data_IF_830014758182
#
_entry.id   IF_830014758182
#
_cell.length_a   1.000
_cell.length_b   1.000
_cell.length_c   1.000
_cell.angle_alpha   90.00
_cell.angle_beta   90.00
_cell.angle_gamma   90.00
#
_symmetry.space_group_name_H-M   'P 1'
#
loop_
_entity.id
_entity.type
_entity.pdbx_description
1 polymer ?
#
# COMPACT_ATOMS: atom_id res chain seq x y z
N UNK A 1 14.76 16.00 15.05
CA UNK A 1 13.45 15.50 14.89
C UNK A 1 12.99 15.23 13.27
N UNK A 2 13.57 13.49 13.22
CA UNK A 2 13.33 13.60 11.76
C UNK A 2 11.83 14.05 11.74
N UNK A 3 11.63 14.26 10.04
CA UNK A 3 10.37 14.88 10.14
C UNK A 3 9.53 13.46 9.66
N UNK A 4 8.51 13.58 10.31
CA UNK A 4 6.98 12.47 10.91
C UNK A 4 6.86 12.42 9.15
N UNK A 5 6.97 11.19 8.34
CA UNK A 5 6.28 10.64 6.56
C UNK A 5 5.03 10.61 7.23
N UNK A 6 3.54 11.57 6.87
CA UNK A 6 2.67 11.31 6.96
C UNK A 6 2.54 10.31 6.40
N UNK A 7 1.45 9.17 7.06
CA UNK A 7 0.94 7.89 6.01
C UNK A 7 -0.15 8.47 5.17
N UNK A 8 0.48 7.62 4.23
CA UNK A 8 -0.56 7.84 2.78
C UNK A 8 -1.54 6.66 2.58
N UNK A 9 -2.78 6.45 3.05
CA UNK A 9 -3.45 5.36 2.67
C UNK A 9 -3.43 4.95 1.44
N UNK A 10 -4.02 3.58 0.46
CA UNK A 10 -3.54 3.45 -0.41
C UNK A 10 -5.35 2.50 -1.42
N UNK A 11 -5.47 3.45 -2.13
CA UNK A 11 -6.94 3.12 -2.99
C UNK A 11 -6.25 2.25 -4.33
N UNK A 12 -6.56 0.77 -3.80
CA UNK A 12 -6.17 -0.44 -5.06
C UNK A 12 -7.07 -0.74 -6.00
N UNK A 13 -6.86 -0.16 -7.10
CA UNK A 13 -7.82 -0.89 -8.39
C UNK A 13 -7.45 -2.19 -9.25
N UNK A 14 -7.99 -2.75 -9.46
CA UNK A 14 -7.72 -4.04 -10.18
C UNK A 14 -9.34 -4.93 -9.79
N UNK A 15 -9.06 -6.00 -11.11
CA UNK A 15 -9.96 -6.65 -11.38
C UNK A 15 -9.66 -7.55 -10.27
N UNK A 16 -10.88 -8.60 -10.23
CA UNK A 16 -11.14 -9.81 -9.39
C UNK A 16 -10.37 -10.89 -9.61
N UNK A 17 -9.12 -11.45 -9.03
CA UNK A 17 -8.29 -12.37 -8.77
C UNK A 17 -7.09 -12.02 -9.88
N UNK A 18 -6.47 -10.57 -9.70
CA UNK A 18 -5.37 -9.97 -10.01
C UNK A 18 -4.22 -9.51 -9.18
N UNK A 19 -4.22 -10.92 -8.05
CA UNK A 19 -3.05 -11.15 -7.48
C UNK A 19 -3.44 -9.89 -6.01
N UNK A 20 -4.32 -8.79 -6.05
CA UNK A 20 -4.49 -7.73 -5.14
C UNK A 20 -4.22 -8.44 -3.49
N UNK A 21 -4.75 -9.16 -3.02
CA UNK A 21 -4.29 -9.60 -1.65
C UNK A 21 -3.12 -10.48 -1.62
N UNK A 22 -2.56 -11.31 -2.84
CA UNK A 22 -1.37 -11.67 -2.82
C UNK A 22 -0.03 -10.80 -2.65
N UNK A 23 -0.19 -9.45 -3.06
CA UNK A 23 0.72 -8.12 -3.04
C UNK A 23 0.65 -7.86 -1.65
N UNK A 24 -0.41 -7.45 -1.85
CA UNK A 24 -0.47 -7.09 0.15
C UNK A 24 0.31 -7.98 1.02
N UNK A 25 0.11 -9.11 1.18
CA UNK A 25 0.67 -10.37 1.90
C UNK A 25 2.48 -10.06 1.65
N UNK A 26 2.67 -10.22 0.15
CA UNK A 26 4.22 -10.09 0.09
C UNK A 26 4.32 -8.86 0.53
N UNK A 27 3.96 -7.64 0.47
CA UNK A 27 4.16 -6.54 0.95
C UNK A 27 4.45 -6.30 2.98
N UNK A 28 3.27 -6.90 3.35
CA UNK A 28 2.86 -7.15 5.20
C UNK A 28 4.85 -8.23 5.24
N UNK A 29 4.85 -8.70 4.62
CA UNK A 29 6.11 -9.97 5.19
C UNK A 29 7.37 -9.08 5.07
N UNK A 30 7.73 -7.64 3.21
CA UNK A 30 9.07 -7.35 3.10
C UNK A 30 8.42 -6.65 4.37
N UNK A 31 8.27 -5.95 4.41
CA UNK A 31 8.00 -4.25 5.92
C UNK A 31 8.69 -5.03 7.14
N UNK A 32 7.63 -6.49 7.53
CA UNK A 32 7.96 -7.13 8.36
C UNK A 32 7.17 -6.79 9.65
N UNK A 33 5.83 -6.47 9.06
CA UNK A 33 4.72 -5.99 10.16
C UNK A 33 3.63 -6.75 9.78
N UNK A 34 2.60 -6.65 11.11
CA UNK A 34 1.61 -7.80 10.77
C UNK A 34 0.45 -6.87 9.74
N UNK A 35 -0.17 -8.05 9.71
CA UNK A 35 -1.38 -7.96 8.81
C UNK A 35 -2.68 -8.20 8.95
N UNK A 36 -3.87 -7.66 8.52
CA UNK A 36 -5.26 -8.07 8.89
C UNK A 36 -5.54 -7.49 7.34
N UNK A 37 -6.42 -8.32 7.20
CA UNK A 37 -7.58 -8.55 5.98
C UNK A 37 -9.06 -8.67 6.04
N UNK A 38 -9.67 -7.83 5.61
CA UNK A 38 -11.24 -8.02 5.51
C UNK A 38 -11.90 -7.77 4.32
N UNK A 39 -13.18 -7.83 4.13
CA UNK A 39 -14.21 -8.05 2.98
C UNK A 39 -14.87 -6.71 3.52
N UNK A 40 -14.85 -5.77 2.76
CA UNK A 40 -16.03 -4.36 3.09
C UNK A 40 -17.57 -5.06 3.26
N UNK A 41 -18.03 -6.33 2.64
CA UNK A 41 -19.05 -6.86 2.47
C UNK A 41 -19.53 -7.10 3.32
N UNK A 42 -18.45 -7.79 4.49
CA UNK A 42 -18.71 -8.80 5.32
C UNK A 42 -19.22 -7.88 6.81
N UNK A 43 -18.45 -6.76 6.44
CA UNK A 43 -18.47 -5.45 7.72
C UNK A 43 -19.78 -4.69 7.55
N UNK A 44 -20.26 -4.60 8.99
CA UNK A 44 -21.47 -4.01 9.33
C UNK A 44 -21.47 -2.88 9.86
N UNK A 45 -22.48 -2.16 10.26
CA UNK A 45 -22.62 -1.51 11.32
C UNK A 45 -22.84 -1.98 12.66
N UNK A 46 -22.52 -1.89 14.01
CA UNK A 46 -22.69 -2.29 15.43
C UNK A 46 -24.17 -2.70 15.64
N UNK A 47 -24.13 -3.96 15.95
CA UNK A 47 -25.68 -4.28 16.29
C UNK A 47 -26.26 -5.26 15.06
N UNK A 48 -25.51 -5.35 13.68
CA UNK A 48 -26.16 -5.86 12.42
C UNK A 48 -25.64 -7.04 12.65
N UNK A 49 -25.90 -8.09 12.00
CA UNK A 49 -25.36 -9.61 11.66
C UNK A 49 -23.81 -9.35 10.85
N UNK A 50 -23.05 -9.71 11.36
CA UNK A 50 -21.77 -9.78 10.85
C UNK A 50 -20.36 -8.83 11.84
N UNK A 51 -19.44 -8.92 11.11
CA UNK A 51 -18.21 -8.34 11.33
C UNK A 51 -18.33 -6.85 12.03
N UNK A 52 -18.39 -6.30 13.03
CA UNK A 52 -18.07 -4.93 13.17
C UNK A 52 -17.00 -4.47 12.70
N UNK A 53 -16.74 -3.19 12.38
CA UNK A 53 -15.22 -2.23 11.70
C UNK A 53 -14.23 -2.59 12.99
N UNK A 54 -14.75 -2.57 14.06
CA UNK A 54 -13.24 -2.62 14.77
C UNK A 54 -12.85 -4.07 15.48
N UNK A 55 -13.70 -5.12 15.38
CA UNK A 55 -13.35 -6.07 15.11
C UNK A 55 -11.64 -6.39 14.31
N UNK A 56 -11.57 -5.56 12.95
CA UNK A 56 -10.51 -5.91 11.74
C UNK A 56 -9.35 -5.63 12.87
N UNK A 57 -9.60 -4.31 13.48
CA UNK A 57 -8.17 -3.74 14.28
C UNK A 57 -7.93 -4.57 15.58
N UNK A 58 -8.74 -5.86 15.72
CA UNK A 58 -8.66 -7.10 16.54
C UNK A 58 -7.62 -8.04 15.93
N UNK A 59 -8.36 -7.99 14.90
CA UNK A 59 -7.27 -9.19 13.80
C UNK A 59 -5.87 -8.74 13.60
N UNK A 60 -5.75 -7.06 13.48
CA UNK A 60 -4.78 -6.87 13.19
C UNK A 60 -3.88 -7.11 14.91
N UNK A 61 -4.31 -7.07 16.41
CA UNK A 61 -3.73 -7.07 17.18
C UNK A 61 -3.64 -8.52 17.68
N UNK A 62 -4.50 -9.53 17.29
CA UNK A 62 -4.53 -10.79 17.23
C UNK A 62 -2.44 -11.43 16.25
N UNK A 63 -2.88 -10.54 15.00
CA UNK A 63 -1.80 -10.97 14.36
C UNK A 63 -0.70 -10.60 14.68
N UNK A 64 0.11 -9.54 15.72
CA UNK A 64 0.63 -8.64 16.10
C UNK A 64 1.09 -9.32 17.22
N UNK A 65 0.86 -10.64 17.74
CA UNK A 65 0.73 -11.48 18.72
C UNK A 65 0.43 -10.73 20.12
N UNK A 66 -0.59 -9.87 19.99
CA UNK A 66 -1.20 -9.06 21.15
C UNK A 66 0.13 -7.78 21.50
N UNK A 67 0.83 -7.46 20.84
CA UNK A 67 1.58 -6.35 20.73
C UNK A 67 0.84 -5.11 20.25
N UNK A 68 0.58 -4.69 21.25
CA UNK A 68 -0.24 -3.59 20.73
C UNK A 68 0.54 -2.16 19.86
N UNK A 69 1.87 -2.23 20.28
CA UNK A 69 3.00 -0.92 19.52
C UNK A 69 3.11 -1.84 18.02
N UNK A 70 3.47 -3.03 17.88
CA UNK A 70 3.61 -3.70 16.58
C UNK A 70 2.01 -3.62 15.68
N UNK A 71 1.45 -3.85 16.50
CA UNK A 71 0.01 -3.63 15.87
C UNK A 71 -0.86 -2.29 15.29
N UNK A 72 0.17 -0.95 15.76
CA UNK A 72 -0.29 0.35 15.75
C UNK A 72 0.65 0.62 14.16
N UNK A 73 1.68 -0.21 14.07
CA UNK A 73 2.96 0.22 12.94
C UNK A 73 2.20 -0.77 11.73
N UNK A 74 0.94 -1.79 12.01
CA UNK A 74 1.35 -2.74 10.65
C UNK A 74 0.23 -2.14 9.66
N UNK A 75 -0.70 -3.07 8.91
CA UNK A 75 -1.45 -2.87 7.45
C UNK A 75 -2.94 -3.59 7.97
N UNK A 76 -3.85 -2.71 7.18
CA UNK A 76 -5.22 -3.40 7.29
C UNK A 76 -6.02 -3.37 5.60
N UNK A 77 -5.61 -4.35 5.27
CA UNK A 77 -6.01 -4.42 3.79
C UNK A 77 -7.79 -4.99 3.89
N UNK A 78 -8.64 -3.92 2.93
CA UNK A 78 -10.07 -3.70 2.97
C UNK A 78 -10.36 -3.96 1.38
N UNK A 79 -10.88 -5.46 1.42
CA UNK A 79 -11.17 -5.64 0.17
C UNK A 79 -12.20 -5.26 -0.41
N UNK A 80 -13.07 -5.66 -1.58
CA UNK A 80 -14.46 -5.30 -1.90
C UNK A 80 -14.40 -3.82 -1.50
N UNK A 81 -14.36 -2.85 -1.49
CA UNK A 81 -14.58 -1.66 -1.44
C UNK A 81 -15.72 -1.00 -2.05
N UNK A 82 -15.42 -1.45 -3.61
CA UNK A 82 -16.51 -0.54 -4.73
C UNK A 82 -17.97 -1.65 -3.91
N UNK A 83 -17.58 -2.31 -3.59
CA UNK A 83 -19.65 -3.32 -3.12
C UNK A 83 -19.93 -2.17 -2.13
N UNK A 84 -19.19 -1.47 -1.51
CA UNK A 84 -20.65 -0.96 -0.42
C UNK A 84 -20.37 0.85 -0.94
N UNK A 85 -20.37 1.21 -2.54
CA UNK A 85 -20.40 2.58 -3.51
C UNK A 85 -22.32 2.48 -3.06
N UNK A 86 -22.25 3.85 -2.71
CA UNK A 86 -23.27 4.30 -3.01
C UNK A 86 -24.14 3.82 -4.38
N UNK A 87 -24.83 2.81 -4.76
CA UNK A 87 -25.47 2.88 -6.00
C UNK A 87 -27.02 4.02 -6.59
N UNK A 88 -26.05 4.28 -7.49
CA UNK A 88 -27.30 5.50 -8.22
C UNK A 88 -28.41 4.45 -8.67
N UNK A 89 -29.62 5.21 -8.74
CA UNK A 89 -30.94 4.48 -8.70
C UNK A 89 -31.67 3.28 -8.18
N UNK A 90 -31.56 3.34 -7.20
CA UNK A 90 -32.15 2.52 -6.31
C UNK A 90 -33.10 3.55 -5.27
N UNK A 91 -34.40 2.90 -5.04
CA UNK A 91 -35.46 3.90 -4.36
C UNK A 91 -35.55 3.27 -3.22
N UNK A 92 -34.61 2.16 -2.72
CA UNK A 92 -34.17 2.55 -1.70
C UNK A 92 -32.88 2.77 -0.78
N UNK A 93 -33.15 3.47 0.18
CA UNK A 93 -31.74 3.67 0.60
C UNK A 93 -30.36 2.73 0.95
N UNK A 94 -29.65 2.67 0.29
CA UNK A 94 -28.48 1.58 0.30
C UNK A 94 -27.54 2.21 1.73
N UNK A 95 -28.35 2.48 3.02
CA UNK A 95 -28.30 2.73 4.23
C UNK A 95 -26.66 1.91 4.99
N UNK A 96 -26.89 0.66 4.11
CA UNK A 96 -25.66 0.01 4.76
C UNK A 96 -24.34 0.26 4.27
N UNK A 97 -23.69 0.52 2.82
CA UNK A 97 -23.00 0.86 2.32
C UNK A 97 -22.58 1.97 2.73
N UNK A 98 -23.27 3.13 2.64
CA UNK A 98 -23.08 4.71 2.92
C UNK A 98 -22.57 4.53 4.70
N UNK A 99 -23.08 4.04 5.48
CA UNK A 99 -22.45 3.40 6.86
C UNK A 99 -21.40 3.02 7.22
N UNK A 100 -20.92 1.64 6.22
CA UNK A 100 -19.88 1.12 6.61
C UNK A 100 -18.78 2.42 6.08
N UNK A 101 -19.42 3.17 4.82
CA UNK A 101 -17.89 3.86 4.52
C UNK A 101 -17.68 5.34 5.63
N UNK A 102 -18.82 5.62 5.97
CA UNK A 102 -18.84 6.66 7.94
C UNK A 102 -17.97 5.70 8.63
N UNK A 103 -18.05 4.61 9.19
CA UNK A 103 -17.48 3.81 10.12
C UNK A 103 -16.01 3.77 9.38
N UNK A 104 -15.72 3.30 8.66
CA UNK A 104 -13.95 3.18 7.82
C UNK A 104 -13.65 4.56 7.92
N UNK A 105 -14.25 5.87 7.66
CA UNK A 105 -13.62 6.92 7.63
C UNK A 105 -12.95 7.09 9.10
N UNK A 106 -13.70 6.58 10.54
CA UNK A 106 -13.39 7.41 11.36
C UNK A 106 -11.90 6.40 12.04
N UNK A 107 -11.32 5.60 11.22
CA UNK A 107 -10.43 4.58 11.18
C UNK A 107 -9.47 5.16 10.61
N UNK A 108 -9.80 5.78 9.66
CA UNK A 108 -8.67 6.32 8.72
C UNK A 108 -8.41 7.23 9.19
N UNK A 109 -9.37 8.71 9.72
CA UNK A 109 -8.98 9.67 10.27
C UNK A 109 -7.94 9.39 11.58
N UNK A 110 -8.30 8.70 11.86
CA UNK A 110 -7.30 8.02 13.36
C UNK A 110 -8.12 8.17 14.52
N UNK A 111 -8.17 7.04 15.22
CA UNK A 111 -8.58 7.32 16.40
C UNK A 111 -7.96 5.98 17.61
N UNK A 112 -8.92 5.68 18.34
CA UNK A 112 -8.42 5.32 19.82
C UNK A 112 -9.57 4.38 19.81
N UNK A 113 -9.40 2.84 19.51
CA UNK A 113 -9.93 1.75 19.18
C UNK A 113 -9.76 0.53 20.70
N UNK A 114 -10.73 0.40 21.30
CA UNK A 114 -10.52 -0.58 22.82
C UNK A 114 -10.60 -2.00 21.47
N UNK A 115 -10.18 -2.90 21.91
CA UNK A 115 -10.21 -3.98 21.47
C UNK A 115 -9.65 -5.29 22.25
N UNK A 116 -10.66 -6.54 22.22
CA UNK A 116 -10.62 -7.60 23.54
C UNK A 116 -9.04 -8.22 22.99
N UNK A 117 -8.21 -8.61 24.08
CA UNK A 117 -6.79 -9.18 23.78
C UNK A 117 -7.59 -10.60 23.91
N UNK A 118 -6.79 -11.33 22.66
CA UNK A 118 -6.78 -12.91 22.98
C UNK A 118 -8.07 -13.49 22.09
N UNK A 119 -9.19 -12.43 22.21
CA UNK A 119 -10.33 -12.83 21.58
C UNK A 119 -10.99 -11.84 21.30
N UNK A 120 -11.85 -12.52 19.50
CA UNK A 120 -12.98 -11.81 19.00
C UNK A 120 -14.12 -11.30 19.83
N UNK A 121 -14.70 -11.80 21.50
CA UNK A 121 -15.59 -11.68 21.59
C UNK A 121 -15.21 -10.38 22.94
N UNK A 122 -16.14 -9.64 22.67
CA UNK A 122 -16.20 -8.68 23.99
C UNK A 122 -16.96 -9.32 24.82
N UNK A 123 -16.69 -9.47 26.37
CA UNK A 123 -17.13 -10.04 27.35
C UNK A 123 -16.34 -9.45 28.62
N UNK A 124 -17.32 -9.34 29.52
CA UNK A 124 -16.84 -8.19 30.65
C UNK A 124 -15.58 -8.93 31.24
N UNK A 125 -14.97 -10.53 31.16
CA UNK A 125 -14.12 -11.10 31.87
C UNK A 125 -12.63 -10.59 30.44
N UNK A 126 -12.54 -10.57 29.59
CA UNK A 126 -11.93 -10.19 28.51
C UNK A 126 -10.86 -8.93 28.72
N UNK A 127 -9.69 -9.16 28.92
CA UNK A 127 -9.11 -8.30 28.77
C UNK A 127 -9.06 -6.81 27.21
N UNK A 128 -9.15 -5.90 27.73
CA UNK A 128 -9.13 -5.10 26.51
C UNK A 128 -8.02 -4.00 26.50
N UNK A 129 -7.71 -3.98 25.14
CA UNK A 129 -6.39 -3.22 24.75
C UNK A 129 -6.88 -1.81 23.95
N UNK A 130 -6.27 -0.93 24.11
CA UNK A 130 -6.26 0.49 23.39
C UNK A 130 -5.47 0.38 22.06
N UNK A 131 -6.04 0.33 20.99
CA UNK A 131 -5.05 0.64 19.63
C UNK A 131 -5.00 1.61 18.94
N UNK A 132 -4.08 2.82 18.93
CA UNK A 132 -4.05 3.82 18.10
C UNK A 132 -3.81 3.74 16.55
N UNK A 133 -5.31 3.72 15.78
CA UNK A 133 -4.97 3.78 14.40
C UNK A 133 -4.39 4.89 13.54
N UNK A 134 -3.74 5.74 14.10
CA UNK A 134 -3.38 6.84 13.03
C UNK A 134 -1.75 6.34 12.25
N UNK A 135 -1.08 5.36 13.06
CA UNK A 135 0.35 4.53 12.04
C UNK A 135 -0.42 3.56 11.51
N UNK A 136 -1.77 3.33 11.85
CA UNK A 136 -2.12 2.08 10.57
C UNK A 136 -2.06 2.27 9.50
N UNK A 137 -1.15 1.22 8.08
CA UNK A 137 -1.38 1.97 6.94
C UNK A 137 -2.66 0.84 6.25
N UNK A 138 -3.48 1.83 5.86
CA UNK A 138 -4.70 1.19 5.62
C UNK A 138 -4.63 1.37 4.08
N UNK A 139 -5.04 -0.23 3.45
CA UNK A 139 -4.91 -0.57 2.01
C UNK A 139 -6.40 -1.03 1.68
N UNK A 140 -7.05 -0.16 0.42
CA UNK A 140 -8.46 -0.29 0.59
C UNK A 140 -8.16 -0.82 -1.09
N UNK A 141 -9.01 -1.91 -1.29
CA UNK A 141 -8.69 -2.35 -2.40
C UNK A 141 -10.20 -2.30 -3.09
N UNK A 142 -10.53 -2.92 -4.53
CA UNK A 142 -11.74 -3.22 -5.47
C UNK A 142 -12.07 -3.16 -6.85
N UNK A 143 -12.69 -4.25 -7.33
CA UNK A 143 -12.39 -3.83 -9.06
C UNK A 143 -13.13 -2.91 -9.25
N UNK A 144 -14.01 -2.23 -8.93
CA UNK A 144 -14.71 -1.27 -9.50
C UNK A 144 -15.15 -1.54 -11.62
N UNK A 145 -16.01 -2.32 -11.37
CA UNK A 145 -16.92 -2.63 -12.90
C UNK A 145 -17.61 -1.49 -12.91
N UNK A 146 -17.24 -1.00 -14.14
CA UNK A 146 -18.06 0.28 -14.73
C UNK A 146 -17.36 1.18 -14.82
N UNK A 147 -16.01 1.61 -13.90
CA UNK A 147 -15.32 2.70 -13.71
C UNK A 147 -14.59 3.10 -14.93
N UNK A 148 -14.38 2.15 -15.77
CA UNK A 148 -13.81 2.34 -17.05
C UNK A 148 -14.59 3.33 -17.97
N UNK A 149 -15.95 2.53 -17.99
CA UNK A 149 -16.95 2.93 -18.34
C UNK A 149 -17.10 5.43 -18.10
N UNK A 150 -16.60 5.30 -16.77
CA UNK A 150 -17.07 6.39 -16.68
C UNK A 150 -15.56 7.37 -16.91
N UNK A 151 -14.59 6.64 -16.52
CA UNK A 151 -13.33 7.65 -17.14
C UNK A 151 -13.16 7.61 -18.37
N UNK A 152 -13.71 6.92 -19.26
CA UNK A 152 -13.81 6.72 -21.45
C UNK A 152 -14.85 7.90 -21.45
N UNK A 153 -15.76 8.38 -20.87
CA UNK A 153 -17.12 9.04 -20.72
C UNK A 153 -16.29 10.59 -20.56
N UNK A 154 -15.73 10.86 -19.58
CA UNK A 154 -14.88 12.01 -18.87
C UNK A 154 -13.89 12.62 -19.82
N UNK A 155 -12.97 11.50 -20.35
CA UNK A 155 -11.87 11.55 -21.14
C UNK A 155 -12.64 12.06 -22.87
N UNK A 156 -13.43 11.46 -23.58
CA UNK A 156 -14.26 11.54 -24.33
C UNK A 156 -14.70 13.57 -24.27
N UNK A 157 -15.76 13.68 -23.02
CA UNK A 157 -15.84 15.02 -22.92
C UNK A 157 -15.23 15.95 -23.21
N UNK A 158 -13.55 15.65 -23.10
CA UNK A 158 -12.64 16.71 -22.92
C UNK A 158 -11.98 16.59 -24.64
N UNK A 159 -12.39 15.28 -24.93
CA UNK A 159 -11.78 15.11 -26.30
C UNK A 159 -12.77 16.29 -27.47
N UNK A 160 -14.19 16.05 -27.11
CA UNK A 160 -14.81 16.92 -28.14
C UNK A 160 -15.01 18.14 -28.15
N UNK A 161 -13.97 18.98 -27.41
CA UNK A 161 -13.91 20.47 -27.63
C UNK A 161 -12.65 20.28 -28.24
N UNK A 162 -11.61 19.10 -28.72
CA UNK A 162 -10.99 19.22 -29.76
C UNK A 162 -10.67 18.42 -31.16
N UNK A 163 -11.74 18.57 -31.62
CA UNK A 163 -11.42 18.08 -33.07
C UNK A 163 -10.97 16.67 -33.61
N UNK A 164 -10.98 15.73 -32.64
CA UNK A 164 -9.98 14.85 -32.95
C UNK A 164 -11.01 13.37 -32.42
N UNK A 165 -11.32 12.50 -33.69
CA UNK A 165 -11.93 11.68 -33.55
C UNK A 165 -10.93 10.45 -33.33
N UNK A 166 -9.83 10.46 -33.23
CA UNK A 166 -8.84 9.67 -33.16
C UNK A 166 -8.21 9.25 -31.73
N UNK A 167 -8.74 10.51 -30.55
CA UNK A 167 -8.51 10.13 -28.98
C UNK A 167 -9.72 8.85 -28.76
N UNK A 168 -10.57 9.21 -29.42
CA UNK A 168 -12.08 8.40 -29.13
C UNK A 168 -11.32 6.73 -29.16
N UNK A 169 -10.66 6.39 -30.12
CA UNK A 169 -10.44 5.09 -30.20
C UNK A 169 -9.49 4.50 -29.39
N UNK A 170 -8.77 5.80 -28.93
CA UNK A 170 -7.19 5.17 -28.25
C UNK A 170 -7.58 5.06 -27.05
N UNK A 171 -9.09 5.84 -26.13
CA UNK A 171 -9.35 5.74 -24.71
C UNK A 171 -10.11 4.05 -24.95
N UNK A 172 -11.00 3.63 -25.73
CA UNK A 172 -12.00 2.92 -25.81
C UNK A 172 -11.55 1.81 -25.62
N UNK A 173 -10.24 1.47 -26.40
CA UNK A 173 -8.98 0.04 -27.00
C UNK A 173 -7.60 0.04 -25.20
N UNK A 174 -7.75 0.83 -24.72
CA UNK A 174 -6.40 1.29 -23.75
C UNK A 174 -6.97 0.09 -22.43
N UNK A 175 -5.98 -0.75 -22.65
CA UNK A 175 -5.73 -1.64 -21.15
C UNK A 175 -5.51 -1.14 -20.09
N UNK A 176 -4.82 0.02 -20.11
CA UNK A 176 -4.16 0.63 -18.47
C UNK A 176 -5.11 1.91 -17.93
N UNK A 177 -6.70 1.96 -18.82
CA UNK A 177 -7.68 2.95 -18.68
C UNK A 177 -7.79 3.75 -17.11
N UNK A 178 -8.06 1.78 -16.81
CA UNK A 178 -7.74 2.51 -14.75
C UNK A 178 -6.73 3.51 -14.29
N UNK A 179 -5.61 3.57 -14.93
CA UNK A 179 -4.56 4.51 -14.51
C UNK A 179 -4.97 5.59 -14.40
N UNK A 180 -5.87 6.43 -15.41
CA UNK A 180 -6.67 7.52 -15.97
C UNK A 180 -7.14 8.30 -14.55
N UNK A 181 -7.84 6.91 -13.61
CA UNK A 181 -8.74 7.42 -12.55
C UNK A 181 -8.61 8.62 -12.08
N UNK A 182 -9.31 9.59 -11.69
CA UNK A 182 -9.18 10.55 -10.71
C UNK A 182 -10.58 10.71 -9.81
N UNK A 183 -10.45 11.35 -8.60
CA UNK A 183 -11.42 11.35 -7.25
C UNK A 183 -12.63 11.34 -7.59
N UNK A 184 -12.91 12.47 -8.66
CA UNK A 184 -14.16 12.89 -9.08
C UNK A 184 -15.02 10.91 -9.55
N UNK A 185 -14.10 10.78 -10.78
CA UNK A 185 -14.69 9.45 -11.38
C UNK A 185 -14.80 8.75 -9.85
N UNK A 186 -14.34 8.38 -9.18
CA UNK A 186 -14.50 7.50 -8.16
C UNK A 186 -15.60 7.93 -7.37
N UNK A 187 -15.89 9.51 -7.37
CA UNK A 187 -17.29 9.92 -6.60
C UNK A 187 -18.30 9.56 -7.45
N UNK A 188 -18.75 9.59 -8.87
CA UNK A 188 -19.35 9.48 -9.72
C UNK A 188 -19.65 8.32 -9.69
N UNK A 189 -18.99 7.47 -9.26
CA UNK A 189 -19.20 5.78 -9.14
C UNK A 189 -19.95 5.39 -8.03
N UNK A 190 -19.45 6.38 -6.60
CA UNK A 190 -20.85 6.32 -5.72
C UNK A 190 -19.83 6.12 -4.22
N UNK A 191 -18.49 6.32 -4.31
CA UNK A 191 -17.80 6.70 -2.94
C UNK A 191 -17.56 7.94 -2.56
N UNK A 192 -17.68 8.30 -1.81
CA UNK A 192 -18.39 9.04 -0.14
C UNK A 192 -16.54 10.23 -0.40
N UNK A 193 -16.66 11.46 -0.71
CA UNK A 193 -15.71 12.03 -0.74
C UNK A 193 -14.95 11.98 0.41
N UNK A 194 -15.30 12.51 1.24
CA UNK A 194 -14.43 12.47 2.56
C UNK A 194 -13.86 10.96 2.73
N UNK A 195 -14.18 9.97 2.31
CA UNK A 195 -13.75 9.01 2.57
C UNK A 195 -12.73 9.05 1.25
N UNK A 196 -12.70 9.14 0.14
CA UNK A 196 -11.32 9.21 -1.13
C UNK A 196 -10.54 10.35 -0.34
N UNK A 197 -11.04 10.87 0.26
CA UNK A 197 -9.96 12.18 0.79
C UNK A 197 -8.88 11.47 2.10
N UNK A 198 -9.44 10.47 2.28
CA UNK A 198 -8.36 9.47 3.42
C UNK A 198 -7.60 8.52 2.71
N UNK A 199 -7.72 8.55 1.38
CA UNK A 199 -7.25 7.54 0.33
C UNK A 199 -6.38 8.23 -0.86
N UNK A 200 -5.56 9.27 -0.27
CA UNK A 200 -4.68 10.29 -1.39
C UNK A 200 -4.19 9.08 -2.82
N UNK A 201 -3.76 8.20 -1.75
CA UNK A 201 -2.78 7.10 -3.41
C UNK A 201 -3.98 6.23 -4.21
N UNK A 202 -3.67 6.80 -5.29
CA UNK A 202 -4.82 5.79 -5.93
C UNK A 202 -3.89 4.98 -7.43
N UNK A 203 -3.79 4.15 -7.12
CA UNK A 203 -3.01 2.78 -8.18
C UNK A 203 -4.28 2.16 -8.78
N UNK A 204 -3.37 1.83 -9.99
CA UNK A 204 -4.31 0.70 -10.54
C UNK A 204 -3.21 -0.31 -10.84
N UNK A 205 -3.46 -1.60 -10.43
CA UNK A 205 -2.83 -2.80 -10.75
C UNK A 205 -1.86 -2.86 -11.60
N UNK A 206 -1.70 -3.02 -12.52
CA UNK A 206 -1.00 -2.54 -13.80
C UNK A 206 0.30 -1.44 -13.26
N UNK A 207 0.00 -0.35 -13.08
CA UNK A 207 1.21 0.86 -12.39
C UNK A 207 1.55 1.08 -11.33
N UNK A 208 0.57 -0.28 -10.47
CA UNK A 208 0.39 -0.32 -9.21
C UNK A 208 1.39 -0.87 -8.77
N UNK A 209 2.48 -2.13 -9.52
CA UNK A 209 3.08 -2.83 -8.96
C UNK A 209 4.68 -2.10 -8.87
N UNK A 210 5.28 -1.48 -9.66
CA UNK A 210 6.42 -0.85 -10.14
C UNK A 210 6.35 0.06 -8.70
N UNK A 211 5.73 1.18 -9.00
CA UNK A 211 5.42 2.58 -8.17
C UNK A 211 5.27 2.31 -6.75
N UNK A 212 4.46 0.74 -6.07
CA UNK A 212 4.57 0.73 -4.67
C UNK A 212 5.90 -0.03 -4.37
N UNK A 213 6.44 -1.30 -5.11
CA UNK A 213 7.74 -1.30 -5.17
C UNK A 213 8.90 -0.72 -5.03
N UNK A 214 8.70 0.53 -5.42
CA UNK A 214 9.46 1.75 -5.22
C UNK A 214 9.25 2.42 -4.05
N UNK A 215 8.15 2.74 -3.80
CA UNK A 215 7.52 3.37 -2.23
C UNK A 215 8.11 2.24 -1.17
N UNK A 216 7.84 1.02 -1.05
CA UNK A 216 7.79 0.20 -0.26
C UNK A 216 9.79 0.34 0.08
N UNK A 217 10.54 0.35 -1.13
CA UNK A 217 11.81 0.61 -0.66
C UNK A 217 12.10 1.90 -0.42
N UNK A 218 11.63 2.65 -0.37
CA UNK A 218 12.07 4.43 -0.26
C UNK A 218 11.27 4.73 1.45
N UNK A 219 10.57 4.28 1.81
CA UNK A 219 9.74 4.94 2.43
C UNK A 219 9.77 4.41 3.85
N UNK A 220 9.05 3.28 4.31
CA UNK A 220 8.96 3.34 6.04
C UNK A 220 10.46 3.17 6.49
N UNK A 221 10.21 3.14 8.59
CA UNK A 221 11.24 3.40 8.58
C UNK A 221 11.83 1.89 9.14
N UNK A 222 10.92 0.99 8.58
CA UNK A 222 11.35 -0.11 8.54
C UNK A 222 11.92 -1.59 7.36
N UNK A 223 11.80 -0.46 6.18
CA UNK A 223 12.33 -1.01 4.92
C UNK A 223 13.59 -1.60 4.90
N UNK A 224 13.86 -3.06 4.17
CA UNK A 224 14.99 -3.46 4.35
C UNK A 224 16.16 -2.68 3.64
N UNK A 225 15.75 -1.83 3.11
CA UNK A 225 17.10 -0.78 2.83
C UNK A 225 17.61 -0.15 3.78
N UNK A 226 16.51 0.48 4.79
CA UNK A 226 16.83 0.65 6.39
C UNK A 226 17.98 0.50 7.35
N UNK A 227 17.47 -1.33 7.26
CA UNK A 227 18.52 -2.20 7.95
C UNK A 227 19.84 -2.49 7.23
N UNK A 228 19.86 -2.32 6.10
CA UNK A 228 21.29 -2.41 5.55
C UNK A 228 22.44 -0.82 5.79
N UNK A 229 21.53 0.05 5.86
CA UNK A 229 21.79 1.17 5.81
C UNK A 229 22.52 1.90 7.53
N UNK A 230 21.53 0.89 8.71
CA UNK A 230 21.72 1.53 9.97
C UNK A 230 23.07 -0.22 10.22
N UNK A 231 23.34 -0.86 9.14
CA UNK A 231 24.22 -1.73 9.87
C UNK A 231 25.51 -1.12 9.21
N UNK A 232 25.81 -0.34 7.96
CA UNK A 232 26.79 0.37 7.42
C UNK A 232 26.91 1.40 8.44
N UNK A 233 26.36 1.78 8.95
CA UNK A 233 26.69 3.29 9.76
C UNK A 233 27.08 2.91 10.97
N UNK A 234 26.82 1.61 11.47
CA UNK A 234 27.85 0.95 12.80
C UNK A 234 29.27 1.00 12.35
N UNK A 235 29.75 0.82 11.13
CA UNK A 235 30.91 0.82 10.55
C UNK A 235 31.66 2.36 9.72
N UNK A 236 30.35 3.17 9.70
CA UNK A 236 30.55 4.82 10.06
C UNK A 236 30.61 4.80 8.28
N UNK A 237 29.65 3.86 7.29
CA UNK A 237 29.77 3.91 5.91
C UNK A 237 28.60 4.09 5.83
N UNK A 238 28.17 5.49 5.17
CA UNK A 238 26.34 5.64 4.23
C UNK A 238 26.82 5.12 3.15
N UNK A 239 25.27 4.43 3.36
CA UNK A 239 24.80 3.59 1.91
C UNK A 239 23.51 4.59 1.19
N UNK A 240 24.14 4.64 0.35
CA UNK A 240 23.30 5.48 -0.47
C UNK A 240 22.08 4.67 -1.75
N UNK A 241 21.07 4.61 -2.60
CA UNK A 241 20.44 3.99 -3.63
C UNK A 241 20.31 5.46 -4.38
N UNK A 242 21.08 4.82 -5.61
CA UNK A 242 20.62 5.94 -6.42
C UNK A 242 19.09 5.37 -7.31
N UNK A 243 18.49 6.58 -7.53
CA UNK A 243 16.99 6.38 -8.18
C UNK A 243 16.79 5.34 -9.17
N UNK A 244 17.38 5.14 -10.20
CA UNK A 244 17.98 4.16 -11.24
C UNK A 244 17.91 2.96 -10.98
N UNK A 245 18.58 2.84 -9.53
CA UNK A 245 19.11 1.29 -9.16
C UNK A 245 18.09 1.08 -8.38
N UNK A 246 17.00 1.85 -7.99
CA UNK A 246 16.15 1.22 -7.17
C UNK A 246 14.37 0.85 -7.98
N UNK A 247 14.53 1.76 -9.31
CA UNK A 247 13.97 1.06 -10.49
C UNK A 247 13.95 0.03 -10.86
N UNK A 248 15.41 0.04 -11.09
CA UNK A 248 15.89 -1.72 -11.63
C UNK A 248 15.72 -2.80 -10.55
N UNK A 249 15.82 -2.72 -9.37
CA UNK A 249 15.33 -3.52 -8.55
C UNK A 249 14.24 -3.78 -8.25
N UNK A 250 13.21 -2.94 -8.39
CA UNK A 250 11.71 -2.97 -8.97
C UNK A 250 11.02 -3.83 -9.87
N UNK A 251 11.81 -3.34 -11.12
CA UNK A 251 11.60 -4.02 -12.19
C UNK A 251 11.57 -5.42 -12.34
N UNK A 252 13.06 -5.94 -11.77
CA UNK A 252 13.51 -7.27 -11.71
C UNK A 252 12.20 -7.91 -11.08
N UNK A 253 12.18 -7.51 -9.38
CA UNK A 253 11.08 -7.86 -8.57
C UNK A 253 9.96 -8.00 -9.27
N UNK A 254 9.50 -7.72 -10.46
CA UNK A 254 7.91 -7.59 -11.18
C UNK A 254 8.30 -8.48 -12.26
N UNK A 255 9.13 -9.08 -12.42
CA UNK A 255 9.56 -10.06 -13.90
C UNK A 255 9.64 -11.63 -13.34
N UNK A 256 9.84 -11.78 -11.84
CA UNK A 256 9.30 -12.90 -10.93
C UNK A 256 8.17 -12.99 -10.22
N UNK A 257 7.73 -14.78 -10.53
CA UNK A 257 6.02 -14.97 -10.29
C UNK A 257 5.63 -14.40 -8.22
N UNK A 258 6.93 -14.16 -7.74
CA UNK A 258 7.05 -13.97 -6.79
C UNK A 258 7.04 -12.72 -6.09
N UNK A 259 6.86 -11.61 -7.28
CA UNK A 259 6.74 -10.02 -6.94
C UNK A 259 7.76 -10.00 -6.13
N UNK A 260 6.92 -9.37 -4.32
CA UNK A 260 8.00 -8.40 -3.37
C UNK A 260 8.82 -9.19 -2.95
N UNK A 261 8.68 -11.00 -2.51
CA UNK A 261 9.57 -11.50 -2.17
C UNK A 261 10.86 -11.78 -3.16
N UNK A 262 10.86 -11.14 -4.31
CA UNK A 262 11.99 -11.45 -5.37
C UNK A 262 12.58 -10.04 -4.95
N UNK A 263 12.56 -8.90 -4.38
CA UNK A 263 13.22 -8.15 -3.82
C UNK A 263 14.00 -8.13 -2.79
N UNK A 264 13.63 -9.08 -1.47
CA UNK A 264 14.46 -9.85 -0.68
C UNK A 264 15.38 -10.25 -0.81
N UNK A 265 15.63 -11.24 -1.73
CA UNK A 265 16.28 -12.09 -2.36
C UNK A 265 17.30 -11.19 -3.40
N UNK A 266 16.93 -10.40 -4.19
CA UNK A 266 17.60 -9.51 -5.04
C UNK A 266 18.52 -8.41 -4.23
N UNK A 267 17.92 -8.37 -2.96
CA UNK A 267 19.20 -7.14 -2.42
C UNK A 267 19.89 -7.96 -0.99
N UNK A 268 19.30 -9.30 -0.87
CA UNK A 268 20.55 -9.87 0.01
C UNK A 268 21.59 -10.23 -1.06
N UNK A 269 21.51 -10.55 -2.70
CA UNK A 269 22.32 -11.57 -3.08
C UNK A 269 23.89 -10.47 -3.71
N UNK A 270 23.27 -8.65 -4.04
CA UNK A 270 24.35 -7.90 -3.86
C UNK A 270 24.96 -7.37 -2.58
N UNK A 271 23.84 -7.29 -1.68
CA UNK A 271 24.16 -6.92 -0.32
C UNK A 271 25.24 -7.55 0.74
N UNK A 272 25.19 -8.89 0.43
CA UNK A 272 26.32 -9.50 1.09
C UNK A 272 27.62 -9.01 0.86
N UNK A 273 28.03 -9.40 -0.71
CA UNK A 273 28.98 -8.61 -1.07
C UNK A 273 29.47 -7.65 -0.45
N UNK A 274 28.24 -6.44 -0.15
CA UNK A 274 29.23 -5.18 0.03
C UNK A 274 29.05 -5.27 1.51
N UNK A 275 28.22 -5.88 2.13
CA UNK A 275 28.29 -6.17 4.10
C UNK A 275 29.64 -7.09 4.29
N UNK A 276 30.58 -7.92 3.18
CA UNK A 276 31.38 -8.30 3.46
C UNK A 276 32.92 -8.05 3.24
N UNK A 277 32.68 -6.92 2.26
CA UNK A 277 33.79 -6.32 1.65
C UNK A 277 34.42 -4.69 1.95
N UNK A 278 33.27 -3.99 2.11
CA UNK A 278 33.43 -2.79 1.94
C UNK A 278 33.93 -2.77 3.68
N UNK A 279 33.55 -3.05 5.08
CA UNK A 279 34.00 -2.60 6.53
C UNK A 279 35.60 -3.16 6.53
N UNK A 280 36.08 -3.88 5.56
CA UNK A 280 37.24 -4.03 5.40
C UNK A 280 38.58 -3.11 5.41
N UNK A 281 37.91 -2.29 4.50
CA UNK A 281 38.97 -0.84 4.12
C UNK A 281 37.93 0.28 4.91
N UNK A 282 39.08 1.05 6.23
CA UNK A 282 38.62 2.28 6.87
C UNK A 282 38.32 3.52 6.04
N UNK A 283 39.08 3.95 5.19
CA UNK A 283 39.24 5.14 4.50
C UNK A 283 37.91 4.51 3.52
N UNK A 284 37.06 3.92 3.24
CA UNK A 284 35.37 4.01 2.45
C UNK A 284 34.31 5.07 3.51
N UNK A 285 33.90 6.46 3.30
CA UNK A 285 32.92 7.08 4.02
C UNK A 285 31.71 6.92 3.04
N UNK A 286 31.48 6.69 2.09
CA UNK A 286 29.97 5.83 0.91
C UNK A 286 30.01 5.02 0.34
N UNK A 287 28.95 4.14 0.31
CA UNK A 287 28.92 3.48 -0.71
C UNK A 287 27.32 3.90 -1.45
N UNK A 288 27.68 4.31 -2.87
CA UNK A 288 26.81 4.09 -3.67
C UNK A 288 26.24 3.44 -4.46
N UNK A 289 25.26 2.52 -4.43
CA UNK A 289 24.39 1.69 -5.53
C UNK A 289 24.01 2.30 -6.90
N UNK A 290 24.77 1.90 -7.78
CA UNK A 290 24.31 2.41 -8.99
C UNK A 290 23.33 1.01 -9.75
N UNK A 291 22.96 1.45 -11.06
CA UNK A 291 22.37 0.42 -12.04
C UNK A 291 23.32 0.34 -12.56
N UNK A 292 24.78 0.27 -13.11
CA UNK A 292 25.51 -0.48 -14.01
C UNK A 292 25.87 -1.09 -12.68
N UNK A 293 26.36 -1.06 -11.77
CA UNK A 293 26.84 -1.89 -10.63
C UNK A 293 25.39 -3.11 -10.08
N UNK A 294 24.61 -3.40 -10.47
CA UNK A 294 23.30 -4.00 -10.12
C UNK A 294 23.19 -4.87 -11.49
N UNK A 295 23.63 -4.36 -12.72
CA UNK A 295 23.65 -4.91 -13.83
C UNK A 295 25.22 -5.52 -14.34
N UNK A 296 25.68 -5.94 -13.67
CA UNK A 296 27.09 -6.34 -13.50
C UNK A 296 28.36 -5.52 -13.93
N UNK A 297 28.14 -4.47 -14.25
CA UNK A 297 28.78 -3.52 -15.46
C UNK A 297 29.67 -2.69 -14.76
N UNK A 298 30.09 -3.03 -13.55
CA UNK A 298 31.35 -2.75 -12.66
C UNK A 298 30.94 -2.72 -11.50
N UNK A 299 31.91 -2.06 -10.24
CA UNK A 299 31.66 -2.19 -9.10
C UNK A 299 30.83 -1.18 -8.49
N UNK A 300 30.27 -0.59 -7.03
CA UNK A 300 29.84 0.01 -6.88
C UNK A 300 30.48 2.02 -6.61
N UNK A 301 29.73 2.85 -6.36
CA UNK A 301 30.53 3.84 -6.62
C UNK A 301 31.09 4.24 -5.06
N UNK A 302 32.11 4.21 -4.54
CA UNK A 302 32.79 4.20 -3.26
C UNK A 302 33.49 5.54 -3.52
N UNK A 303 32.88 6.38 -2.04
CA UNK A 303 32.97 7.62 -1.78
C UNK A 303 33.99 7.66 -0.50
N UNK A 304 35.16 7.96 -0.81
CA UNK A 304 36.25 7.80 0.79
C UNK A 304 36.17 8.98 1.55
N UNK A 305 36.79 8.78 2.82
CA UNK A 305 36.38 9.56 4.07
C UNK A 305 37.26 11.13 3.39
N UNK A 306 37.04 12.07 4.03
CA UNK A 306 37.70 13.38 3.24
C UNK A 306 38.72 13.69 4.93
#
# INVERSE_FOLDING_TARGET
GEPEIEKSNILMLGPTGSGKTYLVKTLAKLLDVPLAIADATALTEAGYIGDDIESVVSKLLAAAGNDVEKAEHGIIFIDEIDKIAKKKNTMSRDVSGESVQQELLKLLEGSQVEVPVGSNQKNALTPMATVDTNNILFICGGAFPGLDDIIKERLKKRSTMGFNSHLKDEFDNDPDILSQVTTEDLRNFGMIPEFLGRLPVLVSLQGLTKELLMRILKEPKNAILKQYERLLALDEVKLVFEDDALEWIAERALEKDTGARALRAILEDFMMDIMYEIPKDPNIGSVVITRPYLEKKGGPRIEMRG
#
